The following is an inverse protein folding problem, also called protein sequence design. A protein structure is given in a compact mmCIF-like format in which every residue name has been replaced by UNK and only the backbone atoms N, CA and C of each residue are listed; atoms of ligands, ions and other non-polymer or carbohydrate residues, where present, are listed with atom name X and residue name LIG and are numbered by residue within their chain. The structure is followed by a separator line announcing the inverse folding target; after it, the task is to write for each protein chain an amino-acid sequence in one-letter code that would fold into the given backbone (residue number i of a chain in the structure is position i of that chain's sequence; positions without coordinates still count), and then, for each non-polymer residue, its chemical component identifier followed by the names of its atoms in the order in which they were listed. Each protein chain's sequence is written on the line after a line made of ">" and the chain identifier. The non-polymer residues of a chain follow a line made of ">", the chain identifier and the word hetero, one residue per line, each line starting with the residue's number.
data_IF_278391552932
#
_entry.id   IF_278391552932
#
_cell.length_a   1.000
_cell.length_b   1.000
_cell.length_c   1.000
_cell.angle_alpha   90.00
_cell.angle_beta   90.00
_cell.angle_gamma   90.00
#
_symmetry.space_group_name_H-M   'P 1'
#
loop_
_entity.id
_entity.type
_entity.pdbx_description
1 polymer ?
#
# COMPACT_ATOMS: atom_id res chain seq x y z
N UNK A 1 1.04 -23.95 22.12
CA UNK A 1 1.85 -22.23 22.64
C UNK A 1 0.56 -21.36 23.14
N UNK A 2 0.67 -20.06 24.01
CA UNK A 2 0.02 -19.44 24.73
C UNK A 2 -0.23 -18.47 23.84
N UNK A 3 -1.43 -18.20 23.14
CA UNK A 3 -2.07 -17.28 22.52
C UNK A 3 -1.31 -16.09 23.21
N UNK A 4 -0.11 -15.22 22.65
CA UNK A 4 0.02 -13.85 22.63
C UNK A 4 -1.01 -13.18 22.25
N UNK A 5 -1.83 -12.27 23.12
CA UNK A 5 -2.55 -11.76 22.38
C UNK A 5 -1.45 -10.39 21.63
N UNK A 6 -1.97 -10.06 20.07
CA UNK A 6 -1.01 -9.54 19.41
C UNK A 6 -0.61 -7.90 20.06
N UNK A 7 0.52 -7.90 20.15
CA UNK A 7 0.92 -6.81 20.95
C UNK A 7 -0.15 -5.27 20.30
N UNK A 8 -0.09 -5.28 19.24
CA UNK A 8 -0.43 -4.29 18.48
C UNK A 8 -1.77 -4.89 17.22
N UNK A 9 -2.93 -4.20 17.30
CA UNK A 9 -4.25 -4.53 16.36
C UNK A 9 -3.46 -3.77 14.76
N UNK A 10 -4.41 -4.54 13.94
CA UNK A 10 -3.98 -4.50 12.48
C UNK A 10 -4.72 -3.11 12.20
N UNK A 11 -5.71 -2.20 12.91
CA UNK A 11 -6.42 -1.19 12.51
C UNK A 11 -5.21 0.09 13.05
N UNK A 12 -4.25 -0.28 14.06
CA UNK A 12 -3.14 0.32 14.27
C UNK A 12 -2.03 0.17 13.14
N UNK A 13 -1.68 -1.23 12.14
CA UNK A 13 -0.70 -1.92 11.88
C UNK A 13 -1.04 -0.28 10.70
N UNK A 14 -2.23 -0.50 9.93
CA UNK A 14 -2.61 0.20 8.97
C UNK A 14 -2.68 1.69 8.97
N UNK A 15 -2.95 2.45 9.97
CA UNK A 15 -2.72 3.67 10.14
C UNK A 15 -1.10 3.99 10.43
N UNK A 16 -0.36 2.95 10.99
CA UNK A 16 1.09 3.58 11.07
C UNK A 16 1.36 3.60 9.55
N UNK A 17 1.24 2.12 8.92
CA UNK A 17 1.43 2.38 6.93
C UNK A 17 1.12 3.15 6.44
N UNK A 18 0.26 3.73 6.39
CA UNK A 18 -0.80 4.97 5.95
C UNK A 18 0.11 6.27 6.18
N UNK A 19 0.74 6.35 6.99
CA UNK A 19 1.49 7.67 7.71
C UNK A 19 2.69 7.92 7.40
N UNK A 20 3.34 6.29 7.60
CA UNK A 20 4.57 6.10 7.08
C UNK A 20 4.64 6.95 5.20
N UNK A 21 3.98 6.02 4.13
CA UNK A 21 3.66 6.75 2.88
C UNK A 21 3.31 7.92 2.47
N UNK A 22 2.22 8.24 3.52
CA UNK A 22 2.11 9.87 3.29
C UNK A 22 3.38 11.22 3.89
N UNK A 23 4.18 10.41 4.47
CA UNK A 23 5.10 11.07 4.67
C UNK A 23 6.62 11.08 3.90
N UNK A 24 6.32 9.64 3.25
CA UNK A 24 7.31 9.59 1.94
C UNK A 24 7.70 10.30 0.96
N UNK A 25 8.75 10.22 0.93
CA UNK A 25 9.58 11.52 -0.54
C UNK A 25 9.34 10.11 -1.75
N UNK A 26 8.65 10.08 -2.39
CA UNK A 26 8.77 9.49 -3.72
C UNK A 26 9.32 10.38 -4.95
N UNK A 27 10.31 9.63 -6.38
CA UNK A 27 11.48 10.13 -6.95
C UNK A 27 10.57 9.53 -8.11
N UNK A 28 10.04 10.82 -8.96
CA UNK A 28 10.08 10.84 -10.36
C UNK A 28 11.18 9.57 -11.26
N UNK A 29 10.18 8.93 -11.57
CA UNK A 29 11.24 7.86 -13.31
C UNK A 29 12.06 8.50 -13.87
N UNK A 30 11.62 9.90 -14.43
CA UNK A 30 12.07 11.23 -15.34
C UNK A 30 13.38 11.53 -14.88
N UNK A 31 14.53 11.33 -14.95
CA UNK A 31 15.97 11.88 -14.76
C UNK A 31 15.70 12.73 -14.92
N UNK A 32 14.92 13.69 -15.59
CA UNK A 32 14.84 15.53 -15.62
C UNK A 32 13.51 16.29 -14.60
N UNK A 33 13.16 14.95 -14.21
CA UNK A 33 11.83 15.85 -13.32
C UNK A 33 12.16 15.66 -12.04
N UNK A 34 12.92 17.01 -11.50
CA UNK A 34 13.42 16.52 -9.65
C UNK A 34 12.04 16.85 -8.90
N UNK A 35 11.42 17.35 -9.38
CA UNK A 35 9.94 17.31 -8.76
C UNK A 35 9.55 16.37 -7.78
N UNK A 36 9.59 16.22 -6.44
CA UNK A 36 8.90 15.19 -5.58
C UNK A 36 7.28 14.99 -6.11
N UNK A 37 7.29 13.59 -6.07
CA UNK A 37 5.72 12.97 -6.58
C UNK A 37 5.46 13.17 -4.68
N UNK A 38 4.05 13.77 -4.62
CA UNK A 38 3.45 14.02 -3.76
C UNK A 38 2.72 12.71 -3.25
N UNK A 39 2.27 12.09 -2.27
CA UNK A 39 1.32 11.04 -2.44
C UNK A 39 -0.09 11.29 -1.76
N UNK A 40 -0.68 10.86 -2.27
CA UNK A 40 -1.89 10.73 -1.57
C UNK A 40 -2.52 9.41 -1.14
N UNK A 41 -2.90 9.21 0.40
CA UNK A 41 -2.97 8.23 0.80
C UNK A 41 -4.46 7.88 1.22
N UNK A 42 -4.83 6.72 1.13
CA UNK A 42 -6.67 6.33 1.67
C UNK A 42 -6.59 4.68 2.16
N UNK A 43 -7.20 4.70 3.31
CA UNK A 43 -7.24 3.67 4.22
C UNK A 43 -8.94 2.80 3.43
N UNK A 44 -9.03 1.17 3.65
CA UNK A 44 -10.24 0.94 3.61
C UNK A 44 -11.36 0.99 2.58
N UNK A 45 -10.44 1.36 1.18
CA UNK A 45 -11.11 1.76 -0.03
C UNK A 45 -11.96 0.35 -0.36
N UNK A 46 -13.03 0.75 -0.16
CA UNK A 46 -13.90 -0.24 -0.96
C UNK A 46 -13.94 -0.42 -2.54
N UNK A 47 -13.80 -2.08 -3.49
CA UNK A 47 -13.62 -1.84 -4.68
C UNK A 47 -14.77 -2.98 -5.42
N UNK A 48 -15.74 -2.38 -5.47
CA UNK A 48 -17.09 -3.36 -5.70
C UNK A 48 -16.69 -4.22 -6.68
N UNK A 49 -16.04 -3.83 -7.85
CA UNK A 49 -15.81 -4.53 -9.02
C UNK A 49 -14.89 -6.16 -8.72
N UNK A 50 -14.31 -6.28 -7.50
CA UNK A 50 -13.59 -6.89 -7.31
C UNK A 50 -14.25 -7.84 -6.01
N UNK A 51 -14.93 -7.01 -5.75
CA UNK A 51 -15.73 -7.43 -4.35
C UNK A 51 -14.48 -7.23 -2.91
N UNK A 52 -13.92 -6.69 -3.04
CA UNK A 52 -12.75 -6.21 -2.10
C UNK A 52 -12.73 -5.25 -1.45
N UNK A 53 -11.95 -5.21 -0.04
CA UNK A 53 -11.52 -3.82 0.71
C UNK A 53 -9.89 -3.87 0.01
N UNK A 54 -9.36 -2.58 0.01
CA UNK A 54 -7.82 -2.24 0.16
C UNK A 54 -7.83 -1.66 1.18
N UNK A 55 -6.43 -1.93 2.04
CA UNK A 55 -6.31 -1.88 3.61
C UNK A 55 -5.64 -0.14 3.17
N UNK A 56 -4.80 -0.07 2.27
CA UNK A 56 -3.74 1.24 2.09
C UNK A 56 -3.86 1.14 0.96
N UNK A 57 -4.51 2.49 -0.07
CA UNK A 57 -3.94 2.97 -1.17
C UNK A 57 -2.79 4.31 -1.70
N UNK A 58 -2.17 4.17 -1.92
CA UNK A 58 -1.21 5.49 -2.23
C UNK A 58 -1.60 6.01 -3.88
N UNK A 59 -2.11 6.59 -3.83
CA UNK A 59 -1.76 7.68 -5.22
C UNK A 59 -1.10 8.54 -5.51
N UNK A 60 0.07 7.75 -6.53
CA UNK A 60 0.89 9.20 -6.53
C UNK A 60 0.61 10.19 -7.85
N UNK A 61 1.01 11.18 -8.00
CA UNK A 61 0.83 12.37 -8.74
C UNK A 61 1.07 12.19 -10.32
N UNK A 62 2.77 10.83 -10.36
CA UNK A 62 2.84 10.46 -11.74
C UNK A 62 1.58 9.68 -12.39
N UNK A 63 0.16 9.16 -12.03
CA UNK A 63 -0.84 8.62 -11.62
C UNK A 63 -0.60 7.28 -11.18
N UNK A 64 0.63 6.14 -10.77
CA UNK A 64 0.98 5.40 -9.82
C UNK A 64 -0.17 4.94 -8.95
N UNK A 65 -0.25 3.64 -8.87
CA UNK A 65 -1.51 3.34 -7.72
C UNK A 65 -0.80 1.82 -6.40
N UNK A 66 -0.42 2.29 -5.26
CA UNK A 66 0.32 0.97 -5.26
C UNK A 66 -0.83 0.82 -4.07
N UNK A 67 -1.22 -0.84 -3.86
CA UNK A 67 -2.08 -1.26 -2.80
C UNK A 67 -1.09 -1.68 -1.73
N UNK A 68 -1.48 -1.98 -0.74
CA UNK A 68 -1.03 -2.48 0.55
C UNK A 68 -2.02 -3.08 1.52
N UNK A 69 -1.65 -4.52 1.36
CA UNK A 69 -2.69 -4.93 2.57
C UNK A 69 -1.75 -5.50 3.38
N UNK A 70 -2.69 -5.30 4.75
CA UNK A 70 -2.25 -5.83 6.38
C UNK A 70 -2.72 -6.60 7.03
N UNK A 71 -1.23 -7.48 7.52
CA UNK A 71 -2.27 -8.54 8.31
C UNK A 71 -1.06 -8.98 9.30
N UNK A 72 -1.55 -9.40 10.76
CA UNK A 72 -0.77 -9.29 11.77
C UNK A 72 -0.13 -11.07 11.32
N UNK A 73 -0.66 -11.82 10.84
CA UNK A 73 -0.63 -13.08 11.27
C UNK A 73 -1.15 -14.10 9.63
N UNK A 74 -1.95 -14.20 9.33
CA UNK A 74 -2.52 -14.80 8.06
C UNK A 74 -2.05 -14.27 6.95
N UNK A 75 -0.69 -14.87 6.29
CA UNK A 75 -0.21 -15.05 5.31
C UNK A 75 -0.92 -15.49 3.78
N UNK A 76 -1.33 -16.68 4.12
CA UNK A 76 -2.06 -17.44 2.73
C UNK A 76 -3.22 -16.33 2.37
N UNK A 77 -3.99 -15.78 3.22
CA UNK A 77 -5.03 -14.99 3.20
C UNK A 77 -4.71 -13.54 2.62
N UNK A 78 -3.73 -12.81 3.34
CA UNK A 78 -3.40 -11.32 2.71
C UNK A 78 -2.56 -11.86 1.52
N UNK A 79 -2.14 -12.68 0.78
CA UNK A 79 -1.62 -13.03 -0.20
C UNK A 79 -2.62 -12.72 -1.26
N UNK A 80 -3.42 -13.48 -1.53
CA UNK A 80 -4.75 -13.44 -2.35
C UNK A 80 -5.43 -12.56 -2.02
N UNK A 81 -5.18 -11.61 -1.20
CA UNK A 81 -5.99 -10.53 -1.47
C UNK A 81 -4.94 -9.14 -2.27
N UNK A 82 -3.74 -9.54 -1.55
CA UNK A 82 -2.55 -8.44 -2.85
C UNK A 82 -2.83 -9.03 -4.26
N UNK A 83 -2.71 -10.11 -4.96
CA UNK A 83 -3.22 -11.30 -6.12
C UNK A 83 -4.39 -10.38 -6.49
N UNK A 84 -5.70 -9.88 -5.42
CA UNK A 84 -6.52 -9.59 -6.21
C UNK A 84 -6.47 -8.32 -6.80
N UNK A 85 -5.82 -7.37 -5.66
CA UNK A 85 -5.62 -6.24 -5.75
C UNK A 85 -4.74 -5.77 -7.77
N UNK A 86 -3.97 -6.71 -8.10
CA UNK A 86 -2.85 -6.96 -9.14
C UNK A 86 -4.27 -7.01 -10.28
N UNK A 87 -5.00 -6.75 -10.09
CA UNK A 87 -5.90 -6.69 -11.20
C UNK A 87 -6.45 -4.96 -11.79
N UNK A 88 -5.83 -4.25 -10.94
CA UNK A 88 -6.16 -2.77 -10.90
C UNK A 88 -4.44 -1.43 -10.37
N UNK A 89 -3.74 -2.25 -9.21
CA UNK A 89 -2.48 -1.60 -8.79
C UNK A 89 -1.25 -1.74 -9.79
N UNK A 90 -0.78 -0.45 -9.72
CA UNK A 90 1.13 -0.67 -10.43
C UNK A 90 1.62 -1.84 -9.64
N UNK A 91 1.25 -1.13 -8.51
CA UNK A 91 2.21 -2.17 -7.66
C UNK A 91 1.21 -2.72 -6.36
N UNK A 92 1.82 -4.06 -5.59
CA UNK A 92 0.79 -4.74 -4.72
C UNK A 92 1.89 -4.73 -3.47
N UNK A 93 1.73 -4.78 -2.39
CA UNK A 93 2.32 -5.18 -1.13
C UNK A 93 1.53 -5.50 -0.17
N UNK A 94 2.22 -6.43 0.56
CA UNK A 94 2.13 -7.30 1.55
C UNK A 94 3.01 -6.16 2.69
N UNK A 95 2.32 -6.28 4.06
CA UNK A 95 2.51 -5.14 5.23
C UNK A 95 2.74 -6.89 6.15
N UNK A 96 3.10 -6.87 6.95
CA UNK A 96 3.09 -8.60 8.13
C UNK A 96 4.03 -7.46 9.34
N UNK A 97 3.63 -8.09 10.60
CA UNK A 97 4.12 -7.76 11.38
C UNK A 97 5.92 -8.26 11.58
N UNK A 98 6.46 -7.71 11.79
CA UNK A 98 8.06 -7.97 11.66
C UNK A 98 8.46 -8.88 12.66
N UNK A 99 7.80 -9.82 13.29
CA UNK A 99 8.06 -11.20 13.83
C UNK A 99 7.14 -12.52 12.94
N UNK A 100 6.90 -12.09 12.26
CA UNK A 100 5.61 -12.98 11.44
C UNK A 100 6.79 -14.32 10.55
N UNK A 101 6.68 -15.07 10.98
CA UNK A 101 7.61 -16.46 9.85
C UNK A 101 6.81 -16.65 8.53
N UNK A 102 7.30 -16.13 7.80
CA UNK A 102 6.92 -16.60 6.10
C UNK A 102 7.63 -17.16 6.21
N UNK A 103 7.24 -18.89 4.94
CA UNK A 103 7.64 -20.16 4.47
C UNK A 103 8.24 -19.66 3.63
N UNK A 104 9.09 -20.40 2.84
CA UNK A 104 9.81 -20.23 1.56
C UNK A 104 8.99 -20.25 0.13
N UNK A 105 8.48 -21.21 0.67
CA UNK A 105 7.02 -21.12 -0.70
C UNK A 105 5.46 -20.08 -0.92
N UNK A 106 5.83 -19.32 0.28
CA UNK A 106 4.79 -17.88 0.36
C UNK A 106 5.70 -16.83 -0.43
N UNK A 107 6.89 -16.92 -0.31
CA UNK A 107 7.79 -15.93 -0.61
C UNK A 107 8.40 -16.32 -1.90
N UNK A 108 8.31 -17.36 -2.93
CA UNK A 108 8.43 -17.71 -3.94
C UNK A 108 6.94 -17.38 -4.63
N UNK A 109 5.97 -17.42 -4.56
CA UNK A 109 4.84 -17.12 -4.74
C UNK A 109 4.80 -15.16 -4.72
N UNK A 110 4.80 -14.80 -3.82
CA UNK A 110 5.29 -13.23 -4.19
C UNK A 110 6.26 -12.69 -5.33
N UNK A 111 7.55 -13.29 -5.14
CA UNK A 111 8.08 -13.18 -6.17
C UNK A 111 8.02 -13.51 -7.32
N UNK A 112 6.75 -14.15 -7.78
CA UNK A 112 6.57 -14.72 -8.90
C UNK A 112 5.30 -13.87 -9.74
N UNK A 113 4.64 -13.16 -8.39
CA UNK A 113 3.57 -12.27 -9.17
C UNK A 113 3.91 -10.79 -8.93
N UNK A 114 5.19 -10.77 -8.59
CA UNK A 114 5.91 -9.35 -8.40
C UNK A 114 5.22 -8.49 -7.41
N UNK A 115 4.48 -9.42 -5.97
CA UNK A 115 4.44 -8.22 -5.14
C UNK A 115 5.10 -8.44 -3.72
N UNK A 116 5.81 -7.08 -3.51
CA UNK A 116 6.21 -6.44 -2.37
C UNK A 116 6.15 -7.11 -1.12
N UNK A 117 7.16 -6.99 -0.11
CA UNK A 117 6.89 -6.99 1.30
C UNK A 117 7.37 -6.18 1.81
N UNK A 118 6.67 -6.14 2.85
CA UNK A 118 7.31 -5.06 4.40
C UNK A 118 6.36 -5.64 5.64
N UNK A 119 7.88 -5.44 6.64
CA UNK A 119 7.82 -5.56 7.66
C UNK A 119 7.54 -4.27 8.39
N UNK A 120 6.64 -4.07 9.33
CA UNK A 120 6.35 -3.28 10.24
C UNK A 120 6.16 -3.99 12.06
N UNK A 121 7.02 -2.76 12.92
CA UNK A 121 6.94 -3.04 14.13
C UNK A 121 7.13 -1.56 14.60
N UNK A 122 6.41 -1.64 16.05
CA UNK A 122 6.15 -0.27 16.43
C UNK A 122 7.13 0.77 16.49
N UNK A 123 8.53 0.23 16.38
CA UNK A 123 9.70 1.01 16.57
C UNK A 123 10.30 1.60 15.20
N UNK A 124 10.37 0.33 13.90
CA UNK A 124 10.61 -0.22 12.48
C UNK A 124 10.20 -0.15 11.41
N UNK A 125 10.34 0.23 10.45
CA UNK A 125 9.94 -0.27 9.25
C UNK A 125 10.51 -0.65 8.47
N UNK A 126 10.59 -2.11 7.91
CA UNK A 126 11.56 -2.15 6.60
C UNK A 126 10.42 -2.59 5.50
N UNK A 127 11.08 -2.56 4.01
CA UNK A 127 10.71 -3.13 2.82
C UNK A 127 11.96 -3.95 2.75
N UNK A 128 11.33 -5.57 2.56
CA UNK A 128 12.30 -6.73 2.36
C UNK A 128 12.12 -6.99 1.19
N UNK A 129 11.05 -6.85 0.42
CA UNK A 129 10.90 -7.02 -1.28
C UNK A 129 10.03 -6.19 -2.16
N UNK A 130 11.09 -5.53 -2.69
CA UNK A 130 10.04 -4.25 -3.75
C UNK A 130 9.00 -5.27 -4.77
N UNK A 131 8.06 -4.60 -4.84
CA UNK A 131 7.51 -5.14 -5.28
C UNK A 131 7.40 -4.51 -6.87
N UNK A 132 7.22 -5.31 -7.99
CA UNK A 132 7.48 -5.41 -9.43
C UNK A 132 6.26 -4.40 -9.63
N UNK A 133 6.68 -3.72 -10.96
CA UNK A 133 5.78 -2.94 -11.87
C UNK A 133 4.79 -3.76 -12.57
N UNK A 134 3.51 -3.50 -12.34
CA UNK A 134 2.37 -4.85 -13.15
C UNK A 134 2.02 -3.59 -14.18
N UNK A 135 2.43 -4.67 -15.42
CA UNK A 135 1.94 -4.46 -16.67
C UNK A 135 0.57 -5.16 -17.23
N UNK A 136 -0.12 -5.48 -16.05
CA UNK A 136 -1.45 -6.14 -16.91
C UNK A 136 -2.32 -5.71 -16.09
N UNK A 137 -2.96 -4.87 -16.08
CA UNK A 137 -4.10 -4.01 -15.29
C UNK A 137 -5.27 -4.23 -16.08
N UNK A 138 -6.37 -4.41 -15.60
CA UNK A 138 -7.55 -3.85 -15.76
C UNK A 138 -8.43 -2.67 -16.04
N UNK A 139 -8.13 -2.10 -17.29
CA UNK A 139 -8.77 -0.46 -17.26
C UNK A 139 -9.97 -0.27 -16.68
N UNK A 140 -10.68 -0.79 -16.87
CA UNK A 140 -12.19 -0.60 -16.12
C UNK A 140 -12.36 -0.91 -14.81
N UNK A 141 -11.71 -1.43 -13.84
CA UNK A 141 -11.40 -1.64 -13.11
C UNK A 141 -10.75 -0.55 -11.87
N UNK A 142 -9.82 -0.37 -13.27
CA UNK A 142 -8.73 0.93 -13.00
C UNK A 142 -9.52 2.15 -12.14
N UNK A 143 -10.00 2.11 -13.27
CA UNK A 143 -10.85 3.52 -13.62
C UNK A 143 -11.94 3.60 -12.41
N UNK A 144 -11.85 2.67 -11.90
CA UNK A 144 -13.52 2.14 -10.91
C UNK A 144 -13.12 2.83 -9.55
N UNK A 145 -11.29 2.39 -9.78
CA UNK A 145 -10.87 2.83 -8.40
C UNK A 145 -10.52 4.08 -8.69
N UNK A 146 -10.03 4.51 -9.41
CA UNK A 146 -9.80 5.97 -9.69
C UNK A 146 -11.01 6.57 -9.23
N UNK A 147 -12.03 6.99 -9.89
CA UNK A 147 -13.40 7.30 -8.96
C UNK A 147 -13.64 7.35 -7.82
N UNK A 148 -13.75 6.29 -7.21
CA UNK A 148 -13.92 6.01 -5.74
C UNK A 148 -12.68 6.72 -5.18
N UNK A 149 -11.66 7.23 -5.48
CA UNK A 149 -10.72 7.71 -4.94
C UNK A 149 -11.11 9.16 -4.75
N UNK A 150 -11.16 9.75 -5.62
CA UNK A 150 -11.85 11.22 -6.27
C UNK A 150 -13.41 11.45 -4.66
N UNK A 151 -14.01 10.69 -4.23
CA UNK A 151 -15.05 10.70 -3.56
C UNK A 151 -14.64 11.41 -2.34
N UNK A 152 -13.40 10.14 -2.07
CA UNK A 152 -12.99 9.90 -0.60
C UNK A 152 -11.70 11.41 -0.61
N UNK A 153 -12.12 11.77 1.42
CA UNK A 153 -10.47 12.40 2.17
C UNK A 153 -9.43 11.47 1.69
N UNK A 154 -8.12 11.43 1.74
CA UNK A 154 -7.10 11.32 2.08
C UNK A 154 -6.57 11.50 3.22
N UNK A 155 -5.63 10.41 3.30
CA UNK A 155 -5.17 10.61 5.03
C UNK A 155 -3.92 11.83 5.03
N UNK A 156 -4.13 12.80 5.84
CA UNK A 156 -3.15 13.67 6.30
C UNK A 156 -2.75 13.99 7.53
N UNK A 157 -1.02 13.96 6.84
CA UNK A 157 -0.33 14.09 8.24
C UNK A 157 -0.18 15.18 8.74
N UNK A 158 0.69 15.83 9.08
CA UNK A 158 1.28 17.31 9.83
C UNK A 158 2.12 17.42 8.75
N UNK A 159 2.71 16.98 8.58
CA UNK A 159 3.92 17.06 7.10
C UNK A 159 3.36 17.01 6.55
N UNK A 160 1.88 16.61 5.73
CA UNK A 160 1.32 16.71 4.46
C UNK A 160 0.50 17.70 4.51
N UNK A 161 -0.57 17.91 5.93
CA UNK A 161 -0.76 19.19 5.94
C UNK A 161 -0.34 20.61 5.44
N UNK A 162 1.40 21.30 5.81
CA UNK A 162 1.79 21.93 5.23
C UNK A 162 2.52 21.71 3.76
N UNK A 163 2.32 20.35 3.33
CA UNK A 163 2.66 20.39 2.30
C UNK A 163 1.55 20.22 0.88
N UNK A 164 0.56 19.81 1.11
CA UNK A 164 -0.66 19.71 0.92
C UNK A 164 -1.12 21.66 0.82
N UNK A 165 -1.00 22.29 1.79
CA UNK A 165 -1.51 23.62 1.75
C UNK A 165 -0.47 24.38 0.33
N UNK A 166 1.01 24.27 0.69
CA UNK A 166 1.68 24.81 -0.89
C UNK A 166 1.05 24.20 -1.90
N UNK A 167 1.20 22.87 -2.14
CA UNK A 167 0.89 21.70 -3.32
C UNK A 167 -0.31 22.29 -4.23
N UNK A 168 -1.80 22.70 -3.10
CA UNK A 168 -2.66 23.53 -3.93
C UNK A 168 -2.76 24.80 -4.51
N UNK A 169 -1.17 25.63 -4.48
CA UNK A 169 -1.00 26.49 -4.91
C UNK A 169 -0.25 26.73 -5.93
N UNK A 170 0.12 26.16 -6.29
CA UNK A 170 1.47 25.72 -7.47
C UNK A 170 0.72 24.65 -8.34
#
# INVERSE_FOLDING_TARGET
>A
MPNRDPKYSEDEMQEKVAMYFADRKFRSSDPYNWDHIIPKVYREVRIPKIGRISDVIVYLTDRKIINIECKLSDYGFVLNQAKDHLKWADYSYICMASETYLPAYILNEMISHGIGLLFWHPNYFVEVLQSGYNKKKDKSIRESVMAELKKRNQIVTGKNEVASQSAIWE
#
